data_IF_725334087018
#
_entry.id   IF_725334087018
#
_cell.length_a   1.000
_cell.length_b   1.000
_cell.length_c   1.000
_cell.angle_alpha   90.00
_cell.angle_beta   90.00
_cell.angle_gamma   90.00
#
_symmetry.space_group_name_H-M   'P 1'
#
loop_
_entity.id
_entity.type
_entity.pdbx_description
1 polymer ?
#
# COMPACT_ATOMS: atom_id res chain seq x y z
N UNK A 1 9.53 0.21 -1.12
CA UNK A 1 10.36 0.07 0.09
C UNK A 1 11.15 -1.21 0.06
N UNK A 2 12.42 -1.20 0.88
CA UNK A 2 13.09 -2.20 1.23
C UNK A 2 13.24 -2.50 2.63
N UNK A 3 13.37 -3.95 2.72
CA UNK A 3 13.60 -4.59 4.21
C UNK A 3 13.31 -3.18 5.24
N UNK A 4 12.38 -2.89 6.25
CA UNK A 4 12.95 -2.00 7.65
C UNK A 4 12.47 -1.13 7.05
N UNK A 5 13.25 -0.27 5.64
CA UNK A 5 13.63 1.13 5.51
C UNK A 5 11.85 2.13 5.26
N UNK A 6 12.35 3.20 5.98
CA UNK A 6 10.93 4.08 5.64
C UNK A 6 10.34 4.43 4.38
N UNK A 7 9.36 4.29 4.28
CA UNK A 7 8.61 5.02 2.95
C UNK A 7 7.39 5.54 3.52
N UNK A 8 6.98 6.45 2.87
CA UNK A 8 5.53 7.77 2.72
C UNK A 8 4.47 7.10 1.53
N UNK A 9 3.50 6.61 2.37
CA UNK A 9 2.60 6.24 1.41
C UNK A 9 1.00 7.47 2.16
N UNK A 10 0.52 7.31 0.91
CA UNK A 10 -0.61 8.34 1.10
C UNK A 10 -2.18 7.66 0.77
N UNK A 11 -3.06 6.98 1.60
CA UNK A 11 -4.17 6.72 1.05
C UNK A 11 -5.54 7.67 -0.37
N UNK A 12 -5.58 6.86 -0.96
CA UNK A 12 -7.03 7.83 -2.24
C UNK A 12 -7.95 7.67 -1.43
N UNK A 13 -8.70 8.35 -2.16
CA UNK A 13 -10.29 8.92 -1.84
C UNK A 13 -10.74 8.05 -2.38
N UNK A 14 -10.61 6.80 -3.29
CA UNK A 14 -11.64 5.88 -3.33
C UNK A 14 -11.40 4.90 -2.24
N UNK A 15 -12.54 4.48 -2.06
CA UNK A 15 -12.97 4.07 -0.21
C UNK A 15 -12.91 2.07 -1.01
N UNK A 16 -13.11 0.70 -0.42
CA UNK A 16 -13.77 -0.26 -0.45
C UNK A 16 -14.57 -0.23 0.64
N UNK A 17 -15.65 -0.62 0.46
CA UNK A 17 -16.79 -1.39 1.72
C UNK A 17 -16.63 -2.86 1.71
N UNK A 18 -17.20 -3.11 3.52
CA UNK A 18 -17.16 -4.36 3.05
C UNK A 18 -18.52 -4.55 4.38
N UNK A 19 -19.20 -5.86 4.17
CA UNK A 19 -19.70 -5.77 5.19
C UNK A 19 -19.55 -7.16 5.98
N UNK A 20 -19.87 -7.21 6.71
CA UNK A 20 -19.41 -8.35 8.42
C UNK A 20 -21.24 -8.43 8.95
N UNK A 21 -21.51 -9.68 8.68
CA UNK A 21 -22.64 -10.40 9.56
C UNK A 21 -22.16 -11.43 10.01
N UNK A 22 -22.40 -11.20 11.87
CA UNK A 22 -22.36 -12.17 12.58
C UNK A 22 -23.44 -12.55 13.46
N UNK A 23 -23.15 -14.30 13.75
CA UNK A 23 -24.34 -14.80 14.31
C UNK A 23 -23.59 -15.87 15.53
N UNK A 24 -23.85 -16.00 16.66
CA UNK A 24 -24.01 -16.88 17.45
C UNK A 24 -23.94 -18.78 16.56
N UNK A 25 -22.60 -19.05 16.36
CA UNK A 25 -22.46 -20.44 15.61
C UNK A 25 -21.36 -21.29 16.22
N UNK A 26 -20.99 -22.05 15.03
CA UNK A 26 -20.06 -23.24 15.22
C UNK A 26 -19.02 -22.60 14.87
N UNK A 27 -18.28 -21.72 14.23
CA UNK A 27 -17.58 -20.56 13.43
C UNK A 27 -17.30 -20.92 12.09
N UNK A 28 -18.48 -21.23 11.73
CA UNK A 28 -18.86 -21.04 10.26
C UNK A 28 -18.34 -19.64 9.41
N UNK A 29 -17.14 -19.37 8.83
CA UNK A 29 -16.50 -18.34 7.98
C UNK A 29 -17.28 -18.47 6.33
N UNK A 30 -18.06 -17.87 5.94
CA UNK A 30 -18.49 -17.77 4.11
C UNK A 30 -18.43 -16.44 4.01
N UNK A 31 -17.89 -16.58 2.26
CA UNK A 31 -17.08 -15.07 1.87
C UNK A 31 -18.00 -15.01 0.90
N UNK A 32 -18.68 -13.85 0.56
CA UNK A 32 -19.71 -14.04 -0.64
C UNK A 32 -18.77 -12.86 -1.74
N UNK A 33 -19.34 -13.37 -2.69
CA UNK A 33 -18.80 -12.14 -3.83
C UNK A 33 -19.83 -11.88 -4.65
N UNK A 34 -19.80 -10.45 -5.36
CA UNK A 34 -20.64 -10.55 -6.27
C UNK A 34 -21.02 -11.23 -7.40
N UNK A 35 -22.65 -11.60 -7.54
CA UNK A 35 -22.54 -12.39 -8.54
C UNK A 35 -22.92 -14.10 -7.81
N UNK A 36 -22.84 -13.95 -6.63
CA UNK A 36 -23.79 -14.86 -5.54
C UNK A 36 -22.58 -16.41 -5.43
N UNK A 37 -21.55 -16.59 -6.00
CA UNK A 37 -20.31 -17.23 -6.07
C UNK A 37 -19.65 -16.94 -4.43
N UNK A 38 -20.45 -18.04 -3.36
CA UNK A 38 -19.35 -17.95 -2.37
C UNK A 38 -18.83 -18.81 -1.74
N UNK A 39 -17.84 -19.21 -0.70
CA UNK A 39 -17.04 -19.64 0.08
C UNK A 39 -17.25 -20.28 1.03
N UNK A 40 -17.37 -21.08 1.41
CA UNK A 40 -17.41 -21.74 3.05
C UNK A 40 -16.12 -21.94 3.30
N UNK A 41 -15.27 -21.24 4.68
CA UNK A 41 -14.04 -21.73 5.12
C UNK A 41 -13.76 -23.29 5.63
N UNK A 42 -13.25 -24.26 5.42
CA UNK A 42 -12.65 -25.35 5.65
C UNK A 42 -12.87 -24.71 7.36
N UNK A 43 -13.27 -25.97 8.31
CA UNK A 43 -13.11 -25.84 9.78
C UNK A 43 -11.44 -25.56 9.64
N UNK A 44 -10.94 -25.14 10.79
CA UNK A 44 -9.47 -24.83 11.47
C UNK A 44 -8.57 -24.90 10.16
N UNK A 45 -9.00 -23.81 8.82
CA UNK A 45 -8.27 -23.99 8.10
C UNK A 45 -6.76 -23.18 7.99
N UNK A 46 -5.42 -23.30 7.69
CA UNK A 46 -4.40 -23.31 8.30
C UNK A 46 -3.95 -22.90 6.64
N UNK A 47 -4.07 -23.52 5.59
CA UNK A 47 -3.49 -23.02 4.01
C UNK A 47 -4.50 -22.60 3.68
N UNK A 48 -3.96 -21.04 3.26
CA UNK A 48 -4.81 -20.31 2.57
C UNK A 48 -4.55 -20.82 1.11
N UNK A 49 -3.97 -21.11 0.11
CA UNK A 49 -3.65 -21.51 -1.13
C UNK A 49 -5.05 -22.31 -1.29
N UNK A 50 -5.81 -23.26 -0.73
CA UNK A 50 -6.96 -23.99 -0.41
C UNK A 50 -8.26 -23.01 -1.10
N UNK A 51 -8.46 -21.83 -0.32
CA UNK A 51 -8.86 -20.90 -1.62
C UNK A 51 -9.22 -20.28 -2.62
N UNK A 52 -10.33 -20.12 -3.44
CA UNK A 52 -9.97 -19.42 -4.54
C UNK A 52 -9.31 -18.70 -4.74
N UNK A 53 -8.40 -18.30 -5.64
CA UNK A 53 -7.48 -17.11 -5.78
C UNK A 53 -8.24 -16.04 -5.96
N UNK A 54 -9.13 -15.66 -6.15
CA UNK A 54 -10.25 -14.18 -6.08
C UNK A 54 -10.40 -13.55 -4.59
N UNK A 55 -10.08 -14.69 -3.96
CA UNK A 55 -11.07 -14.38 -2.64
C UNK A 55 -9.93 -14.72 -1.44
N UNK A 56 -8.25 -15.23 -1.71
CA UNK A 56 -7.18 -15.15 -0.73
C UNK A 56 -7.41 -14.40 0.16
N UNK A 57 -7.07 -13.10 -0.63
CA UNK A 57 -6.38 -12.21 0.31
C UNK A 57 -7.88 -12.10 1.83
N UNK A 58 -9.08 -12.20 1.55
CA UNK A 58 -10.54 -12.06 2.59
C UNK A 58 -10.30 -13.06 3.17
N UNK A 59 -9.90 -14.12 2.98
CA UNK A 59 -9.62 -15.45 3.54
C UNK A 59 -8.95 -15.34 4.58
N UNK A 60 -7.83 -14.49 4.25
CA UNK A 60 -6.28 -14.85 4.54
C UNK A 60 -7.08 -13.49 5.98
N UNK A 61 -7.18 -12.71 5.73
CA UNK A 61 -7.56 -11.16 6.47
C UNK A 61 -8.91 -12.13 7.99
N UNK A 62 -9.70 -12.46 7.43
CA UNK A 62 -10.69 -13.00 8.14
C UNK A 62 -10.43 -13.83 8.92
N UNK A 63 -9.44 -14.93 8.89
CA UNK A 63 -9.04 -16.05 9.51
C UNK A 63 -7.94 -15.73 10.10
N UNK A 64 -7.12 -14.97 9.74
CA UNK A 64 -6.37 -14.19 11.08
C UNK A 64 -6.55 -13.58 11.96
N UNK A 65 -7.41 -12.52 11.78
CA UNK A 65 -8.17 -11.49 12.45
C UNK A 65 -9.12 -12.52 13.46
N UNK A 66 -9.80 -13.19 13.09
CA UNK A 66 -10.67 -14.12 13.82
C UNK A 66 -9.64 -15.20 15.14
N UNK A 67 -8.27 -15.86 14.30
CA UNK A 67 -7.85 -16.44 15.67
C UNK A 67 -6.69 -15.68 16.24
N UNK A 68 -6.51 -14.58 15.95
CA UNK A 68 -5.98 -13.21 16.48
C UNK A 68 -6.56 -12.82 17.66
N UNK A 69 -8.08 -13.08 17.70
CA UNK A 69 -8.95 -12.49 18.19
C UNK A 69 -9.47 -13.50 19.15
N UNK A 70 -9.76 -14.60 19.13
CA UNK A 70 -9.99 -15.69 19.55
C UNK A 70 -11.47 -16.19 19.31
N UNK A 71 -12.16 -15.78 18.33
CA UNK A 71 -13.38 -15.58 18.13
C UNK A 71 -13.43 -17.06 17.33
N UNK A 72 -14.41 -18.25 17.87
CA UNK A 72 -14.11 -19.44 17.44
C UNK A 72 -16.21 -19.69 17.25
N UNK A 73 -17.11 -18.97 17.93
CA UNK A 73 -18.22 -19.13 18.66
C UNK A 73 -19.34 -18.39 17.63
N UNK A 74 -18.68 -17.48 16.53
CA UNK A 74 -19.16 -16.58 15.68
C UNK A 74 -19.33 -17.26 14.51
N UNK A 75 -20.53 -17.48 13.60
CA UNK A 75 -20.54 -17.50 12.16
C UNK A 75 -20.87 -16.30 11.47
N UNK A 76 -19.90 -16.88 10.38
CA UNK A 76 -19.39 -14.84 9.64
C UNK A 76 -20.05 -15.03 8.16
N UNK A 77 -20.16 -14.13 7.91
CA UNK A 77 -20.94 -14.06 6.44
C UNK A 77 -20.10 -12.42 5.79
N UNK A 78 -19.06 -12.27 5.13
CA UNK A 78 -18.29 -11.28 4.53
C UNK A 78 -18.68 -11.03 3.06
N UNK A 79 -19.13 -9.73 2.76
CA UNK A 79 -19.77 -9.57 1.61
C UNK A 79 -18.74 -8.38 1.35
N UNK A 80 -17.59 -8.10 0.29
CA UNK A 80 -17.05 -7.02 -0.11
C UNK A 80 -17.76 -6.44 -1.00
N UNK A 81 -18.07 -5.03 -0.93
CA UNK A 81 -18.81 -3.99 -1.84
C UNK A 81 -17.63 -3.68 -2.89
N UNK A 82 -17.77 -3.87 -4.04
CA UNK A 82 -16.69 -3.16 -5.36
C UNK A 82 -17.36 -1.98 -5.30
N UNK A 83 -16.52 -0.57 -4.97
CA UNK A 83 -16.27 0.58 -4.94
C UNK A 83 -15.08 0.97 -6.26
N UNK A 84 -13.84 0.39 -5.60
CA UNK A 84 -13.01 0.38 -6.07
C UNK A 84 -13.04 0.47 -7.80
N UNK A 85 -13.67 -0.48 -8.48
CA UNK A 85 -13.78 -0.26 -10.12
C UNK A 85 -15.29 0.09 -10.41
N UNK A 86 -15.73 1.67 -9.97
CA UNK A 86 -16.94 1.98 -10.93
C UNK A 86 -16.08 2.62 -12.41
N UNK A 87 -16.36 1.76 -13.34
CA UNK A 87 -16.04 2.24 -14.63
C UNK A 87 -14.78 2.86 -14.86
N UNK A 88 -13.53 3.04 -14.52
CA UNK A 88 -12.19 3.09 -14.38
C UNK A 88 -11.23 1.72 -14.77
N UNK A 89 -10.72 1.31 -15.11
CA UNK A 89 -9.64 0.47 -15.58
C UNK A 89 -8.61 0.04 -13.95
N UNK A 90 -8.76 -0.67 -13.71
CA UNK A 90 -8.24 -1.40 -12.30
C UNK A 90 -6.44 -0.81 -12.10
N UNK A 91 -6.86 0.84 -11.60
CA UNK A 91 -5.40 1.84 -11.72
C UNK A 91 -4.87 0.97 -10.30
N UNK A 92 -3.41 0.16 -10.25
CA UNK A 92 -2.64 -0.35 -9.38
C UNK A 92 -2.81 0.60 -7.74
N UNK A 93 -3.91 0.43 -6.95
CA UNK A 93 -4.19 1.35 -5.75
C UNK A 93 -4.24 0.63 -4.75
N UNK A 94 -3.83 -0.52 -4.87
CA UNK A 94 -3.92 -1.43 -3.41
C UNK A 94 -5.14 -2.31 -3.28
N UNK A 95 -5.76 -2.58 -4.23
CA UNK A 95 -7.19 -3.67 -4.04
C UNK A 95 -7.03 -4.56 -2.70
N UNK A 96 -6.07 -4.86 -2.75
CA UNK A 96 -5.89 -6.44 -1.95
C UNK A 96 -5.55 -6.20 -0.79
N UNK A 97 -4.90 -5.00 -0.36
CA UNK A 97 -4.44 -4.15 1.20
C UNK A 97 -5.58 -3.82 1.33
N UNK A 98 -6.38 -3.02 0.82
CA UNK A 98 -7.63 -2.46 0.73
C UNK A 98 -8.97 -3.35 1.63
N UNK A 99 -9.21 -4.65 1.31
CA UNK A 99 -9.73 -5.59 1.32
C UNK A 99 -9.45 -6.15 2.98
N UNK A 100 -8.01 -6.08 3.10
CA UNK A 100 -7.70 -7.06 4.24
C UNK A 100 -7.43 -5.89 5.09
N UNK A 101 -7.84 -4.70 5.06
CA UNK A 101 -7.62 -3.35 6.33
C UNK A 101 -9.03 -3.23 6.35
N UNK A 102 -9.87 -3.32 5.37
CA UNK A 102 -11.58 -3.06 5.98
C UNK A 102 -12.29 -4.73 6.31
N UNK A 103 -11.33 -5.35 5.87
CA UNK A 103 -12.13 -6.87 7.25
C UNK A 103 -11.82 -6.71 8.23
N UNK A 104 -10.90 -6.74 8.37
CA UNK A 104 -9.71 -6.48 10.28
C UNK A 104 -10.64 -5.39 11.20
N UNK A 105 -10.63 -4.53 10.27
CA UNK A 105 -11.27 -3.29 11.01
C UNK A 105 -12.85 -3.81 11.48
N UNK A 106 -13.28 -4.52 10.61
CA UNK A 106 -14.76 -5.21 10.49
C UNK A 106 -14.65 -6.20 11.96
N UNK A 107 -13.62 -7.26 11.49
CA UNK A 107 -13.21 -8.55 12.87
C UNK A 107 -12.99 -7.64 14.38
N UNK A 108 -12.20 -6.24 13.85
CA UNK A 108 -12.32 -5.81 15.76
C UNK A 108 -13.22 -5.62 16.22
N UNK A 109 -14.49 -4.91 15.67
CA UNK A 109 -15.19 -4.36 15.83
C UNK A 109 -16.56 -5.77 16.54
N UNK A 110 -16.30 -7.14 16.78
CA UNK A 110 -17.25 -8.23 17.05
C UNK A 110 -16.60 -7.98 18.76
N UNK A 111 -17.87 -9.26 18.41
CA UNK A 111 -18.06 -9.56 20.20
C UNK A 111 -16.54 -10.60 20.61
N UNK A 112 -16.05 -10.22 21.70
CA UNK A 112 -14.69 -10.59 22.26
C UNK A 112 -13.49 -10.24 21.52
N UNK A 113 -13.74 -9.64 20.02
CA UNK A 113 -12.33 -8.95 19.59
C UNK A 113 -11.34 -7.89 20.00
N UNK A 114 -11.87 -7.56 21.35
CA UNK A 114 -10.94 -6.42 22.22
C UNK A 114 -9.23 -6.19 22.28
N UNK A 115 -8.66 -7.79 21.82
CA UNK A 115 -7.10 -7.90 21.13
C UNK A 115 -6.72 -7.13 20.54
N UNK A 116 -7.75 -6.76 19.18
CA UNK A 116 -7.23 -6.65 17.96
C UNK A 116 -7.63 -4.96 17.34
N UNK A 117 -8.53 -4.58 18.76
CA UNK A 117 -8.78 -3.03 18.23
C UNK A 117 -7.95 -2.04 18.07
N UNK A 118 -6.56 -2.46 18.45
CA UNK A 118 -5.10 -1.76 18.61
C UNK A 118 -5.01 -1.40 17.35
N UNK A 119 -4.71 -0.57 16.59
CA UNK A 119 -4.25 -0.14 15.18
C UNK A 119 -3.15 -0.26 14.64
N UNK A 120 -2.16 -0.48 15.88
CA UNK A 120 -0.84 -1.11 15.47
C UNK A 120 -0.75 -2.58 15.34
N UNK A 121 -1.78 -3.60 16.13
CA UNK A 121 -2.26 -4.73 15.88
C UNK A 121 -2.74 -4.91 14.50
N UNK A 122 -3.65 -4.10 14.32
CA UNK A 122 -4.37 -4.12 13.19
C UNK A 122 -3.30 -4.09 11.84
N UNK A 123 -2.81 -3.39 11.86
CA UNK A 123 -1.34 -3.26 10.54
C UNK A 123 -0.53 -4.59 10.74
N UNK A 124 -0.12 -4.99 11.63
CA UNK A 124 0.37 -6.09 11.91
C UNK A 124 -0.08 -7.37 11.70
N UNK A 125 -1.56 -7.25 11.81
CA UNK A 125 -2.44 -8.92 11.36
C UNK A 125 -2.54 -8.46 9.51
N UNK A 126 -2.83 -7.54 9.33
CA UNK A 126 -3.04 -7.08 8.24
C UNK A 126 -1.48 -7.10 7.29
N UNK A 127 -0.48 -7.08 7.61
CA UNK A 127 0.76 -6.65 6.93
C UNK A 127 0.98 -8.71 6.93
N UNK A 128 0.60 -9.17 7.72
CA UNK A 128 1.20 -10.56 7.94
C UNK A 128 -0.46 -11.69 6.74
N UNK A 129 -1.12 -11.32 6.98
CA UNK A 129 -2.65 -11.81 6.25
C UNK A 129 -1.65 -11.87 5.20
N UNK A 130 -1.67 -10.56 4.85
CA UNK A 130 -1.30 -9.98 3.28
C UNK A 130 -0.48 -10.81 2.95
N UNK A 131 0.69 -10.82 3.30
CA UNK A 131 1.98 -11.52 2.68
C UNK A 131 2.15 -13.01 2.61
N UNK A 132 0.54 -13.96 3.33
CA UNK A 132 0.50 -15.42 3.44
C UNK A 132 -0.10 -15.26 2.19
N UNK A 133 -0.98 -14.50 1.51
CA UNK A 133 -2.27 -14.29 0.31
C UNK A 133 -1.28 -14.35 -0.68
N UNK A 134 -0.77 -13.36 -0.80
CA UNK A 134 0.50 -12.77 -1.66
C UNK A 134 1.57 -14.08 -1.58
N UNK A 135 1.84 -14.69 -0.87
CA UNK A 135 3.66 -14.88 -0.87
C UNK A 135 4.30 -14.02 -0.88
N UNK A 136 4.40 -12.91 -0.23
CA UNK A 136 5.82 -12.08 0.01
C UNK A 136 5.07 -10.69 -0.05
N UNK A 137 5.92 -9.67 -0.80
CA UNK A 137 5.26 -7.92 -0.13
C UNK A 137 6.14 -7.42 0.88
N UNK A 138 6.15 -6.61 0.78
CA UNK A 138 6.03 -5.75 1.87
C UNK A 138 5.01 -5.30 3.01
N UNK A 139 3.56 -5.23 2.21
CA UNK A 139 2.77 -5.15 3.17
C UNK A 139 2.41 -3.62 3.43
N UNK A 140 3.55 -2.54 2.92
CA UNK A 140 3.20 -1.42 3.58
C UNK A 140 2.21 -0.59 3.32
N UNK A 141 1.37 -1.11 1.89
CA UNK A 141 0.53 -0.72 1.69
C UNK A 141 -1.11 -0.77 2.65
N UNK A 142 -0.83 -2.00 3.14
CA UNK A 142 -2.12 -2.62 4.11
C UNK A 142 -1.40 -0.98 5.51
N UNK A 143 -0.43 -0.82 5.97
CA UNK A 143 -0.30 0.03 6.81
C UNK A 143 -0.79 1.19 6.52
N UNK A 144 -0.49 1.59 5.24
CA UNK A 144 -0.95 3.13 4.86
C UNK A 144 -2.61 3.20 4.84
N UNK A 145 -2.93 2.12 4.22
CA UNK A 145 -4.91 2.53 3.78
C UNK A 145 -5.74 1.85 5.51
N UNK A 146 -4.79 1.07 6.50
CA UNK A 146 -5.38 1.64 7.84
C UNK A 146 -5.07 2.46 8.23
N UNK A 147 -4.13 2.88 7.83
CA UNK A 147 -3.92 4.93 8.91
C UNK A 147 -4.66 5.85 8.02
N UNK A 148 -4.85 5.73 7.05
CA UNK A 148 -5.06 6.91 6.25
C UNK A 148 -4.43 7.89 6.01
N UNK A 149 -5.01 9.20 5.58
CA UNK A 149 -4.39 10.15 5.10
C UNK A 149 -3.26 10.19 4.52
N UNK A 150 -2.04 10.96 4.45
CA UNK A 150 -0.15 10.76 3.99
C UNK A 150 0.10 9.63 5.41
N UNK A 151 0.55 8.81 5.53
CA UNK A 151 1.52 8.07 6.52
C UNK A 151 2.76 7.79 6.49
N UNK A 152 3.71 7.88 7.21
CA UNK A 152 4.71 7.29 7.39
C UNK A 152 4.59 5.80 8.17
N UNK A 153 5.45 4.97 7.50
CA UNK A 153 5.89 3.85 7.71
C UNK A 153 7.54 3.33 7.69
N UNK A 154 7.87 2.61 8.45
CA UNK A 154 8.80 2.18 8.73
C UNK A 154 9.17 1.07 9.70
N UNK A 155 10.18 -0.16 9.53
CA UNK A 155 10.45 -1.31 10.31
C UNK A 155 9.80 -2.84 10.11
N UNK A 156 8.83 -2.50 8.75
CA UNK A 156 8.51 -3.76 7.96
C UNK A 156 9.32 -4.42 7.64
N UNK A 157 10.19 -5.41 8.03
CA UNK A 157 11.28 -6.31 7.37
C UNK A 157 10.65 -7.00 6.45
N UNK A 158 11.68 -7.53 6.01
CA UNK A 158 12.19 -8.65 4.91
C UNK A 158 11.60 -10.30 5.24
N UNK A 159 11.27 -10.28 6.70
CA UNK A 159 11.03 -11.71 6.75
C UNK A 159 10.20 -13.01 5.83
N UNK A 160 10.69 -13.78 6.02
CA UNK A 160 9.66 -15.02 4.98
C UNK A 160 7.87 -14.84 5.25
N UNK A 161 7.38 -14.64 4.45
CA UNK A 161 5.81 -15.07 4.81
C UNK A 161 5.54 -16.09 6.13
N UNK A 162 4.54 -15.90 6.43
CA UNK A 162 3.95 -16.80 7.68
C UNK A 162 3.63 -18.10 6.81
N UNK A 163 3.47 -19.53 7.17
CA UNK A 163 3.66 -20.41 6.89
C UNK A 163 1.98 -21.28 6.54
N UNK A 164 1.64 -20.83 7.61
CA UNK A 164 -0.21 -20.58 8.03
C UNK A 164 -1.03 -20.03 8.67
N UNK A 165 -2.24 -19.80 8.91
CA UNK A 165 -2.96 -18.81 9.39
C UNK A 165 -2.10 -18.74 11.24
N UNK A 166 -2.41 -20.12 12.09
CA UNK A 166 -1.82 -19.71 13.07
C UNK A 166 -0.96 -18.85 13.53
N UNK A 167 0.26 -19.27 12.58
CA UNK A 167 1.88 -18.28 12.41
C UNK A 167 1.28 -17.14 12.03
N UNK A 168 0.53 -16.11 11.13
CA UNK A 168 0.29 -14.95 10.98
C UNK A 168 -0.36 -14.50 12.09
N UNK A 169 -1.38 -15.03 12.73
CA UNK A 169 -2.16 -14.55 13.84
C UNK A 169 -1.28 -14.23 15.06
N UNK A 170 0.11 -15.18 15.57
CA UNK A 170 0.71 -14.40 16.40
C UNK A 170 2.19 -14.07 16.30
N UNK A 171 2.80 -13.83 14.73
CA UNK A 171 3.64 -12.78 14.52
C UNK A 171 3.54 -11.43 14.41
N UNK A 172 4.37 -11.19 15.51
CA UNK A 172 4.11 -9.38 15.50
C UNK A 172 5.42 -8.92 14.83
N UNK A 173 5.15 -7.59 14.59
CA UNK A 173 6.20 -6.52 13.75
C UNK A 173 6.70 -5.52 14.96
N UNK A 174 7.53 -5.89 15.71
CA UNK A 174 8.12 -5.46 16.89
C UNK A 174 8.94 -4.00 16.38
N UNK A 175 9.52 -3.75 15.04
CA UNK A 175 9.92 -2.83 14.57
C UNK A 175 9.20 -1.45 14.33
N UNK A 176 7.76 -2.42 13.62
CA UNK A 176 7.09 -1.84 13.13
C UNK A 176 6.84 -0.20 13.61
N UNK A 177 6.74 1.04 12.79
CA UNK A 177 6.41 2.36 13.43
C UNK A 177 5.30 3.12 12.26
N UNK A 178 4.67 3.21 12.52
CA UNK A 178 3.18 3.56 11.58
C UNK A 178 3.28 5.47 12.36
N UNK A 179 3.27 6.28 11.44
CA UNK A 179 2.70 7.56 12.08
C UNK A 179 2.33 8.62 10.80
N UNK A 180 0.62 8.93 11.06
CA UNK A 180 0.25 9.95 10.18
C UNK A 180 1.01 11.55 9.78
N UNK A 181 1.16 11.28 8.60
CA UNK A 181 2.16 13.29 8.44
C UNK A 181 1.21 14.10 7.62
N UNK A 182 1.53 15.19 8.03
CA UNK A 182 0.25 16.64 7.27
C UNK A 182 1.66 17.04 5.91
N UNK A 183 0.69 16.94 5.05
CA UNK A 183 1.18 17.58 4.01
C UNK A 183 1.71 19.29 4.34
N UNK A 184 2.77 20.14 4.17
CA UNK A 184 3.09 21.47 4.00
C UNK A 184 2.14 21.75 3.18
N UNK A 185 1.66 23.08 3.84
CA UNK A 185 0.69 24.23 3.79
C UNK A 185 1.55 24.79 2.56
N UNK A 186 0.12 24.80 1.57
CA UNK A 186 0.39 25.32 -0.28
C UNK A 186 0.78 24.79 -1.02
N UNK A 187 0.95 22.83 -0.56
CA UNK A 187 1.28 21.95 -1.86
C UNK A 187 -0.36 21.16 -1.82
N UNK A 188 -0.10 20.35 -3.00
CA UNK A 188 -1.06 19.62 -3.38
C UNK A 188 -0.56 18.15 -3.73
N UNK A 189 -0.83 17.26 -3.65
CA UNK A 189 -0.23 15.95 -3.94
C UNK A 189 -1.46 15.34 -4.71
N UNK A 190 -0.94 14.66 -5.99
CA UNK A 190 -1.77 14.33 -7.45
C UNK A 190 -1.11 13.07 -7.34
N UNK A 191 -2.01 12.09 -8.05
CA UNK A 191 -1.77 10.80 -8.86
C UNK A 191 -2.19 10.90 -10.27
N UNK A 192 -1.24 10.09 -10.97
CA UNK A 192 -1.24 10.50 -12.31
C UNK A 192 -1.04 9.04 -12.84
N UNK A 193 -2.21 8.68 -13.43
CA UNK A 193 -2.72 7.28 -13.97
C UNK A 193 -1.83 7.03 -15.46
N UNK A 194 -1.16 5.98 -15.32
CA UNK A 194 -0.58 5.99 -16.13
C UNK A 194 -1.59 5.07 -17.44
N UNK A 195 -2.15 4.61 -17.04
CA UNK A 195 -3.50 3.70 -17.82
C UNK A 195 -2.41 2.32 -18.18
N UNK A 196 -1.02 1.97 -18.32
CA UNK A 196 -0.11 0.99 -18.31
C UNK A 196 0.11 0.19 -16.69
N UNK A 197 -0.74 -0.69 -17.11
CA UNK A 197 -0.63 -1.78 -15.33
C UNK A 197 0.93 -2.34 -15.60
N UNK A 198 1.72 -2.23 -14.32
CA UNK A 198 3.03 -2.65 -14.17
C UNK A 198 3.14 -4.00 -13.40
N UNK A 199 3.91 -4.99 -13.96
CA UNK A 199 4.04 -6.08 -12.59
C UNK A 199 4.85 -5.80 -11.82
N UNK A 200 4.49 -5.03 -10.33
CA UNK A 200 4.73 -4.29 -9.45
C UNK A 200 5.53 -5.02 -8.63
N UNK A 201 5.44 -6.44 -8.08
CA UNK A 201 5.48 -7.42 -7.85
C UNK A 201 7.09 -8.06 -8.22
N UNK A 202 7.02 -8.75 -9.23
CA UNK A 202 8.07 -8.99 -9.42
C UNK A 202 9.71 -8.18 -9.65
N UNK A 203 9.09 -7.15 -10.29
CA UNK A 203 10.05 -5.81 -10.15
C UNK A 203 10.83 -5.57 -8.34
N UNK A 204 9.87 -5.35 -7.64
CA UNK A 204 9.64 -5.42 -6.16
C UNK A 204 11.12 -6.59 -5.43
N UNK A 205 10.33 -7.49 -6.48
CA UNK A 205 11.43 -9.13 -5.54
C UNK A 205 13.06 -8.64 -6.55
N UNK A 206 12.61 -8.49 -7.90
CA UNK A 206 13.72 -8.66 -8.41
C UNK A 206 15.05 -7.78 -7.52
N UNK A 207 14.47 -6.50 -7.27
CA UNK A 207 15.11 -5.20 -6.45
C UNK A 207 15.86 -5.43 -5.27
N UNK A 208 14.81 -6.28 -4.55
CA UNK A 208 15.28 -7.43 -3.10
C UNK A 208 16.30 -8.12 -3.27
N UNK A 209 16.31 -9.27 -4.11
CA UNK A 209 17.12 -9.98 -4.45
C UNK A 209 18.64 -9.41 -4.64
N UNK A 210 18.59 -8.17 -5.58
CA UNK A 210 19.65 -7.82 -5.76
C UNK A 210 20.72 -7.21 -4.91
N UNK A 211 19.90 -6.32 -4.02
CA UNK A 211 20.31 -5.83 -3.04
C UNK A 211 20.96 -6.68 -1.63
N UNK A 212 20.19 -7.82 -1.53
CA UNK A 212 20.53 -8.90 -0.99
C UNK A 212 21.87 -9.53 -1.23
N UNK A 213 22.54 -9.13 -2.21
CA UNK A 213 23.44 -9.68 -2.86
C UNK A 213 23.52 -10.80 -3.93
N UNK A 214 22.03 -10.81 -4.33
CA UNK A 214 22.05 -12.34 -4.96
C UNK A 214 21.18 -11.97 -6.72
N UNK A 215 21.92 -11.80 -7.59
CA UNK A 215 21.97 -11.71 -9.12
C UNK A 215 23.04 -11.33 -9.99
N UNK A 216 22.70 -10.93 -10.90
CA UNK A 216 24.11 -10.99 -12.46
C UNK A 216 25.03 -9.77 -11.59
N UNK A 217 24.42 -8.79 -10.79
CA UNK A 217 25.63 -7.45 -10.67
C UNK A 217 26.58 -7.57 -10.23
N UNK A 218 27.82 -6.81 -10.86
CA UNK A 218 29.07 -6.99 -10.35
C UNK A 218 29.07 -6.03 -9.09
N UNK A 219 30.32 -6.53 -8.31
CA UNK A 219 30.48 -5.68 -7.11
C UNK A 219 30.41 -4.39 -7.37
N UNK A 220 30.79 -3.71 -8.36
CA UNK A 220 30.09 -2.15 -8.40
C UNK A 220 28.86 -1.85 -8.72
N UNK A 221 27.63 -2.55 -9.03
CA UNK A 221 27.03 -2.43 -9.98
C UNK A 221 25.89 -2.68 -7.84
N UNK A 222 26.01 -3.48 -7.16
CA UNK A 222 26.07 -3.94 -6.04
C UNK A 222 26.00 -3.06 -4.90
N UNK A 223 27.51 -2.01 -4.85
CA UNK A 223 27.96 -0.62 -4.62
C UNK A 223 26.85 -0.07 -4.72
N UNK A 224 26.48 0.29 -6.06
CA UNK A 224 25.64 1.29 -6.20
C UNK A 224 24.29 1.13 -6.17
N UNK A 225 23.79 0.15 -5.79
CA UNK A 225 22.89 -0.31 -5.29
C UNK A 225 22.29 -0.02 -4.05
N UNK A 226 23.27 -0.40 -3.45
CA UNK A 226 23.91 0.44 -1.60
C UNK A 226 23.35 1.47 -1.70
N UNK A 227 24.45 2.52 -2.21
CA UNK A 227 24.15 4.11 -2.39
C UNK A 227 22.89 4.66 -2.56
N UNK A 228 22.51 3.63 -3.71
CA UNK A 228 20.95 4.32 -3.98
C UNK A 228 19.84 4.09 -3.39
N UNK A 229 19.89 3.14 -2.56
CA UNK A 229 19.55 2.64 -0.97
C UNK A 229 19.21 3.53 -0.24
N UNK A 230 20.62 3.89 -0.18
CA UNK A 230 20.64 4.89 1.27
C UNK A 230 20.24 6.58 0.63
N UNK A 231 20.77 6.53 -0.43
CA UNK A 231 20.12 7.68 -1.04
C UNK A 231 18.65 7.97 -1.10
N UNK A 232 17.45 6.67 -1.51
CA UNK A 232 16.08 7.03 -1.00
C UNK A 232 16.01 6.96 -0.41
N UNK A 233 16.68 6.31 1.10
CA UNK A 233 15.89 6.68 2.51
C UNK A 233 16.36 8.34 3.12
N UNK A 234 17.18 8.78 2.78
CA UNK A 234 17.64 10.28 3.10
C UNK A 234 16.54 11.05 2.05
N UNK A 235 16.18 11.05 1.61
CA UNK A 235 14.97 12.03 0.65
C UNK A 235 13.80 11.51 1.27
N UNK A 236 13.54 10.02 1.61
CA UNK A 236 12.37 9.73 2.58
C UNK A 236 12.23 10.77 3.67
N UNK A 237 13.37 10.24 4.27
CA UNK A 237 13.54 10.96 5.86
C UNK A 237 13.50 12.88 5.98
N UNK A 238 14.37 13.36 4.43
CA UNK A 238 14.00 14.54 4.32
C UNK A 238 12.48 15.05 3.94
N UNK A 239 11.82 14.32 3.11
CA UNK A 239 10.38 14.74 2.71
C UNK A 239 9.49 14.22 4.63
N UNK A 240 9.56 13.61 5.18
CA UNK A 240 9.31 13.22 6.59
C UNK A 240 9.53 14.80 7.41
N UNK A 241 10.66 15.03 7.52
CA UNK A 241 10.97 16.55 8.10
C UNK A 241 10.61 17.47 7.38
N UNK A 242 10.35 17.30 6.45
CA UNK A 242 9.33 18.49 5.54
C UNK A 242 7.89 18.76 5.84
N UNK A 243 7.23 17.67 6.40
CA UNK A 243 5.97 17.64 6.76
C UNK A 243 5.88 18.35 8.46
N UNK A 244 6.90 17.71 9.07
CA UNK A 244 7.14 17.69 10.64
C UNK A 244 6.93 19.00 10.84
N UNK A 245 7.96 19.89 9.74
CA UNK A 245 7.97 21.40 10.07
C UNK A 245 7.33 22.27 9.07
N UNK A 246 6.49 21.86 8.23
CA UNK A 246 5.91 22.63 7.35
C UNK A 246 6.52 22.88 6.40
N UNK A 247 7.81 22.65 5.69
CA UNK A 247 8.61 23.39 4.87
C UNK A 247 8.25 22.75 3.31
N UNK A 248 7.53 23.59 3.07
CA UNK A 248 7.03 23.45 1.22
C UNK A 248 8.49 23.06 0.06
N UNK A 249 9.38 24.02 0.57
CA UNK A 249 10.85 23.93 -0.75
C UNK A 249 11.12 22.72 -0.15
N UNK A 250 11.28 22.01 1.06
CA UNK A 250 11.87 20.64 1.49
C UNK A 250 11.17 19.65 0.95
N UNK A 251 10.04 19.71 0.89
CA UNK A 251 8.84 18.57 0.12
C UNK A 251 9.50 18.53 -1.80
N UNK A 252 9.18 19.67 -1.92
CA UNK A 252 9.26 19.20 -3.79
C UNK A 252 10.60 19.22 -3.74
N UNK A 253 11.80 19.43 -3.01
CA UNK A 253 13.19 19.05 -3.12
C UNK A 253 13.75 17.55 -2.99
N UNK A 254 12.98 17.08 -1.66
CA UNK A 254 12.84 15.78 -1.59
C UNK A 254 12.60 14.68 -2.67
N UNK A 255 11.20 14.92 -3.33
CA UNK A 255 10.08 14.39 -4.25
C UNK A 255 11.10 14.44 -5.51
N UNK A 256 11.85 15.80 -6.04
CA UNK A 256 12.63 15.59 -6.73
C UNK A 256 13.97 15.05 -6.85
N UNK A 257 14.46 14.79 -5.71
CA UNK A 257 15.65 13.73 -5.55
C UNK A 257 15.49 12.50 -5.61
N UNK A 258 14.17 11.83 -5.15
CA UNK A 258 13.97 10.58 -5.06
C UNK A 258 13.25 10.48 -6.67
N UNK A 259 12.85 11.35 -7.63
CA UNK A 259 12.32 11.00 -9.00
C UNK A 259 13.86 10.89 -9.84
N UNK A 260 15.03 12.16 -9.21
CA UNK A 260 16.17 11.61 -9.60
C UNK A 260 17.12 10.28 -9.99
N UNK A 261 16.55 9.58 -8.64
CA UNK A 261 17.14 8.11 -7.85
C UNK A 261 16.76 7.38 -8.63
N UNK A 262 15.23 7.59 -8.68
CA UNK A 262 14.64 6.70 -9.83
C UNK A 262 15.29 6.69 -11.26
N UNK A 263 15.44 7.98 -11.58
CA UNK A 263 16.02 7.66 -13.05
C UNK A 263 17.57 7.41 -13.58
N UNK A 264 18.12 7.03 -12.20
CA UNK A 264 19.58 6.63 -12.24
C UNK A 264 19.13 4.88 -12.46
N UNK A 265 18.47 4.25 -11.51
CA UNK A 265 17.96 2.69 -10.87
C UNK A 265 18.43 1.67 -12.29
N UNK A 266 17.75 2.13 -13.69
CA UNK A 266 17.45 1.72 -14.58
C UNK A 266 19.21 0.99 -14.99
N UNK A 267 20.43 2.05 -14.79
CA UNK A 267 22.17 1.98 -14.98
C UNK A 267 22.31 1.06 -14.39
N UNK A 268 21.98 1.34 -13.32
CA UNK A 268 22.34 0.48 -12.21
C UNK A 268 21.97 -1.01 -12.16
N UNK A 269 20.54 -0.88 -12.21
CA UNK A 269 19.55 -2.35 -11.95
C UNK A 269 19.77 -3.68 -13.02
N UNK A 270 19.64 -2.98 -14.50
CA UNK A 270 18.63 -3.02 -15.58
C UNK A 270 17.19 -3.05 -15.69
N UNK A 271 16.44 -2.59 -14.38
CA UNK A 271 15.21 -2.81 -14.46
C UNK A 271 14.80 -1.21 -15.15
N UNK A 272 13.53 -1.24 -16.15
CA UNK A 272 13.17 0.29 -16.40
C UNK A 272 12.31 0.49 -15.47
N UNK A 273 12.32 1.67 -14.27
CA UNK A 273 11.32 1.95 -13.63
C UNK A 273 10.67 3.69 -14.33
N UNK A 274 10.99 3.81 -15.67
CA UNK A 274 10.10 5.29 -15.99
C UNK A 274 9.26 4.82 -17.55
N UNK A 275 8.03 5.35 -17.59
CA UNK A 275 7.96 5.04 -18.95
C UNK A 275 8.06 6.45 -19.83
N UNK A 276 8.30 6.02 -21.21
CA UNK A 276 8.75 7.38 -22.08
C UNK A 276 8.34 8.45 -21.43
N UNK A 277 6.50 8.54 -21.27
CA UNK A 277 5.49 9.71 -20.92
C UNK A 277 6.09 9.98 -19.47
N UNK A 278 6.15 10.00 -18.48
CA UNK A 278 6.42 10.25 -17.29
C UNK A 278 7.98 10.66 -17.16
N UNK A 279 8.80 10.22 -18.12
CA UNK A 279 10.51 10.72 -18.46
C UNK A 279 10.21 12.23 -18.97
N UNK A 280 9.06 12.11 -19.63
CA UNK A 280 9.08 13.45 -20.68
C UNK A 280 8.44 14.54 -19.87
N UNK A 281 7.42 14.18 -18.46
CA UNK A 281 6.85 14.74 -17.54
C UNK A 281 8.43 15.04 -16.67
N UNK A 282 8.93 14.49 -15.92
CA UNK A 282 9.95 14.91 -14.91
C UNK A 282 10.92 15.70 -15.62
N UNK A 283 11.46 15.29 -17.02
CA UNK A 283 12.08 16.62 -17.59
C UNK A 283 11.70 18.69 -17.53
N UNK A 284 10.07 17.72 -17.86
CA UNK A 284 9.26 19.59 -17.65
C UNK A 284 9.41 20.04 -16.23
N UNK A 285 9.24 19.51 -15.56
CA UNK A 285 8.91 19.52 -13.98
C UNK A 285 10.28 20.06 -13.52
N UNK A 286 11.59 19.65 -13.70
CA UNK A 286 12.94 20.44 -13.42
C UNK A 286 12.51 21.74 -13.94
N UNK A 287 12.04 22.43 -15.04
CA UNK A 287 11.99 23.49 -15.36
C UNK A 287 11.17 24.73 -14.01
N UNK A 288 10.08 23.85 -13.22
CA UNK A 288 9.18 24.58 -12.67
C UNK A 288 9.31 23.94 -10.95
N UNK A 289 9.95 25.32 -10.16
CA UNK A 289 10.24 25.27 -9.03
C UNK A 289 9.05 24.62 -8.01
N UNK A 290 7.88 24.89 -8.64
CA UNK A 290 6.42 24.84 -8.07
C UNK A 290 5.72 22.87 -8.48
N UNK A 291 6.53 22.64 -9.02
CA UNK A 291 6.35 21.08 -9.34
C UNK A 291 7.35 19.70 -8.88
N UNK A 292 6.49 18.90 -8.69
CA UNK A 292 7.96 17.41 -8.49
C UNK A 292 7.10 16.40 -8.81
N UNK A 293 7.64 15.56 -9.42
CA UNK A 293 6.79 14.43 -10.08
C UNK A 293 8.08 13.22 -9.80
N UNK A 294 7.87 12.10 -9.41
CA UNK A 294 7.96 10.98 -9.30
C UNK A 294 7.48 9.44 -9.82
N UNK A 295 7.87 8.34 -9.80
CA UNK A 295 6.36 7.09 -10.02
C UNK A 295 6.76 6.88 -8.97
N UNK A 296 5.27 6.16 -8.91
CA UNK A 296 5.06 5.42 -7.50
C UNK A 296 5.13 4.02 -7.75
N UNK A 297 5.19 3.60 -6.43
CA UNK A 297 5.75 2.02 -6.02
C UNK A 297 7.14 1.65 -7.14
N UNK A 298 6.82 0.46 -7.32
CA UNK A 298 8.02 -0.09 -8.33
C UNK A 298 8.52 0.77 -9.41
N UNK A 299 7.67 1.14 -9.74
CA UNK A 299 7.91 1.72 -11.22
C UNK A 299 7.30 0.98 -12.74
N UNK A 300 7.66 1.85 -13.88
CA UNK A 300 7.77 0.86 -14.95
C UNK A 300 6.31 1.02 -15.58
N UNK A 301 5.05 1.70 -15.14
CA UNK A 301 3.60 1.98 -15.32
C UNK A 301 2.78 2.48 -13.96
N UNK A 302 1.67 1.90 -13.93
CA UNK A 302 0.81 1.68 -12.89
C UNK A 302 0.21 3.67 -12.52
N UNK A 303 1.29 4.05 -11.48
CA UNK A 303 1.05 5.73 -11.65
C UNK A 303 2.48 6.71 -11.27
N UNK A 304 2.20 8.23 -11.60
CA UNK A 304 2.93 8.70 -11.09
C UNK A 304 2.82 9.06 -9.97
N UNK A 305 3.48 9.99 -8.72
CA UNK A 305 3.21 11.10 -7.58
C UNK A 305 3.21 12.62 -8.47
N UNK A 306 3.01 13.50 -7.92
CA UNK A 306 3.11 14.69 -8.20
C UNK A 306 2.80 15.61 -6.97
N UNK A 307 3.98 16.27 -6.68
CA UNK A 307 3.65 17.70 -5.44
C UNK A 307 3.83 18.64 -6.11
N UNK A 308 2.80 19.37 -6.06
CA UNK A 308 2.51 20.69 -7.13
C UNK A 308 2.29 21.86 -5.66
N UNK A 309 3.10 23.05 -5.91
CA UNK A 309 3.00 24.19 -5.12
C UNK A 309 1.84 24.98 -5.82
N UNK A 310 0.84 25.39 -4.77
CA UNK A 310 -0.03 26.83 -5.17
C UNK A 310 0.55 27.80 -5.72
N UNK A 311 0.25 29.14 -6.37
CA UNK A 311 -0.92 28.71 -7.51
C UNK A 311 -0.36 27.26 -8.29
N UNK A 312 -1.04 26.56 -9.12
CA UNK A 312 -0.54 25.57 -10.24
C UNK A 312 0.16 26.14 -11.25
N UNK A 313 1.23 25.53 -11.70
CA UNK A 313 1.81 26.17 -12.88
C UNK A 313 1.09 25.70 -14.37
N UNK A 314 1.16 27.16 -14.66
CA UNK A 314 0.34 27.01 -16.18
C UNK A 314 0.50 25.78 -16.98
N UNK A 315 1.61 24.87 -16.83
CA UNK A 315 1.94 24.05 -17.98
C UNK A 315 0.81 22.91 -17.47
N UNK A 316 0.70 22.96 -15.76
CA UNK A 316 0.35 21.64 -15.60
C UNK A 316 -1.31 21.51 -16.16
N UNK A 317 -2.01 22.45 -16.69
CA UNK A 317 -3.34 22.30 -16.83
C UNK A 317 -3.31 22.35 -18.38
N UNK A 318 -2.22 22.65 -19.16
CA UNK A 318 -2.15 22.73 -20.63
C UNK A 318 -1.56 21.42 -21.37
N UNK A 319 -0.80 20.70 -20.46
CA UNK A 319 -0.31 19.73 -20.67
C UNK A 319 -0.86 18.37 -21.42
N UNK A 320 -0.43 18.24 -22.45
CA UNK A 320 -1.50 17.21 -23.48
C UNK A 320 -1.17 15.74 -22.36
N UNK A 321 0.19 15.19 -22.24
CA UNK A 321 0.86 14.29 -21.54
C UNK A 321 -0.16 14.24 -20.11
N UNK A 322 -0.21 15.44 -19.34
CA UNK A 322 -0.94 15.17 -18.29
C UNK A 322 -2.65 14.74 -18.24
N UNK A 323 -3.06 15.45 -19.29
CA UNK A 323 -4.25 15.64 -19.81
C UNK A 323 -5.03 14.30 -20.55
N UNK A 324 -3.49 13.55 -21.06
CA UNK A 324 -3.79 11.67 -21.19
C UNK A 324 -4.24 10.62 -20.59
N UNK A 325 -3.07 11.13 -19.35
CA UNK A 325 -2.81 10.09 -18.39
C UNK A 325 -4.41 9.80 -17.27
N UNK A 326 -4.78 11.28 -17.00
CA UNK A 326 -5.87 11.47 -15.73
C UNK A 326 -5.53 11.50 -14.70
N UNK A 327 -5.69 12.62 -13.84
CA UNK A 327 -5.12 13.23 -12.54
C UNK A 327 -6.46 12.53 -11.72
N UNK A 328 -5.74 12.10 -10.46
CA UNK A 328 -6.55 11.40 -8.69
C UNK A 328 -6.00 12.53 -8.20
N UNK A 329 -6.96 13.07 -7.45
CA UNK A 329 -6.59 14.09 -6.21
C UNK A 329 -6.53 13.17 -5.16
N UNK A 330 -5.25 13.20 -4.35
CA UNK A 330 -5.15 12.05 -3.37
C UNK A 330 -4.96 12.95 -1.84
N UNK A 331 -6.14 12.32 -0.84
CA UNK A 331 -6.36 12.69 0.16
C UNK A 331 -5.38 12.43 1.40
N UNK A 332 -4.67 13.37 1.43
CA UNK A 332 -3.78 13.69 2.47
C UNK A 332 -4.25 13.46 3.85
N UNK A 333 -5.44 13.85 4.09
CA UNK A 333 -6.03 14.07 5.40
C UNK A 333 -7.01 12.81 5.53
N UNK A 334 -7.50 12.32 6.40
CA UNK A 334 -8.56 11.64 6.93
C UNK A 334 -8.27 10.23 7.52
N UNK A 335 -9.28 9.34 7.68
CA UNK A 335 -8.86 8.14 8.64
C UNK A 335 -8.98 6.98 7.61
N UNK A 336 -8.26 6.00 8.45
CA UNK A 336 -8.09 4.93 7.39
C UNK A 336 -9.25 3.64 7.36
N UNK A 337 -8.84 2.97 7.57
CA UNK A 337 -9.78 1.36 7.73
C UNK A 337 -10.73 1.53 8.60
N UNK A 338 -11.98 1.72 8.78
CA UNK A 338 -12.85 1.59 10.09
C UNK A 338 -13.86 1.08 9.75
N UNK A 339 -14.67 0.63 11.13
CA UNK A 339 -15.85 -0.04 10.94
C UNK A 339 -17.40 0.48 11.42
N UNK A 340 -18.38 0.46 11.43
CA UNK A 340 -18.93 1.15 12.20
C UNK A 340 -20.42 0.10 12.80
N UNK A 341 -20.42 -0.37 13.58
CA UNK A 341 -21.83 -1.09 13.73
C UNK A 341 -23.19 -0.51 13.01
N UNK A 342 -24.07 -1.10 12.41
CA UNK A 342 -25.30 -1.18 12.33
C UNK A 342 -26.07 -2.12 13.33
N UNK A 343 -26.64 -1.60 14.16
CA UNK A 343 -27.79 -1.98 14.64
C UNK A 343 -29.24 -2.00 13.73
N UNK A 344 -29.09 -3.27 13.35
CA UNK A 344 -30.24 -3.67 13.03
C UNK A 344 -31.24 -4.29 14.05
N UNK A 345 -32.32 -3.56 14.58
CA UNK A 345 -33.72 -3.45 15.20
C UNK A 345 -34.65 -4.39 14.83
#
# INVERSE_FOLDING_TARGET
MTAGEPAVLCATDRRLECQISARSGSGQIRIIRKGGESYLCPPNLEEVNRAPESMRFAVAAVQVGCRAAGIADLDLEIAPAETLDRGTPKVGLGGSAAITAAILAGVAELPGAASIRDQTRRITLGVQAHRLAQQGGSGADVAAITTGGLAWVEGIGDAPPPRNISEAARTNLPDLSVAPLELPAGLDLRALATGRPARSGPRAAHFRHALAGHGPLSEAGAQALRAWNTCMTEATQDFRKACLNNNADLALRALADGGELFARLPVISGIPVWSPELRRLQARSRAESALSIKPSGAGGGDCAVALIRAPEPPFWQKDTVINSLGTVALKTTGNGAVAQQESTR
#
